data_IF_479212709402
#
_entry.id   IF_479212709402
#
_cell.length_a   1.000
_cell.length_b   1.000
_cell.length_c   1.000
_cell.angle_alpha   90.00
_cell.angle_beta   90.00
_cell.angle_gamma   90.00
#
_symmetry.space_group_name_H-M   'P 1'
#
loop_
_entity.id
_entity.type
_entity.pdbx_description
1 polymer ?
#
# COMPACT_ATOMS: atom_id res chain seq x y z
N UNK A 1 -6.65 -22.41 -28.88
CA UNK A 1 -7.77 -21.54 -28.26
C UNK A 1 -8.91 -22.34 -27.70
N UNK A 2 -8.88 -22.07 -26.44
CA UNK A 2 -9.91 -22.19 -25.78
C UNK A 2 -11.19 -22.04 -26.60
N UNK A 3 -11.75 -23.14 -26.04
CA UNK A 3 -13.57 -23.32 -26.99
C UNK A 3 -14.30 -23.20 -25.41
N UNK A 4 -15.47 -23.41 -25.94
CA UNK A 4 -16.73 -23.74 -25.12
C UNK A 4 -16.48 -23.07 -23.68
N UNK A 5 -16.02 -21.83 -23.33
CA UNK A 5 -15.97 -21.08 -21.69
C UNK A 5 -17.03 -20.98 -21.47
N UNK A 6 -17.14 -21.32 -20.04
CA UNK A 6 -18.10 -21.19 -19.64
C UNK A 6 -17.75 -20.56 -17.79
N UNK A 7 -18.14 -19.70 -17.72
CA UNK A 7 -17.85 -18.84 -16.39
C UNK A 7 -19.20 -18.99 -15.09
N UNK A 8 -18.73 -19.69 -13.83
CA UNK A 8 -19.69 -19.61 -12.91
C UNK A 8 -19.41 -18.71 -12.02
N UNK A 9 -20.32 -17.48 -11.82
CA UNK A 9 -19.93 -16.41 -10.96
C UNK A 9 -19.51 -16.76 -9.85
N UNK A 10 -18.39 -15.87 -9.00
CA UNK A 10 -18.01 -16.45 -7.81
C UNK A 10 -17.15 -18.00 -7.64
N UNK A 11 -17.01 -18.75 -8.93
CA UNK A 11 -16.72 -20.51 -8.20
C UNK A 11 -15.25 -20.33 -9.67
N UNK A 12 -15.25 -20.21 -10.72
CA UNK A 12 -14.52 -20.35 -11.50
C UNK A 12 -14.73 -20.10 -12.54
N UNK A 13 -14.05 -21.23 -14.39
CA UNK A 13 -14.47 -20.89 -15.33
C UNK A 13 -14.01 -22.84 -15.83
N UNK A 14 -14.95 -23.36 -16.53
CA UNK A 14 -14.57 -24.16 -17.25
C UNK A 14 -14.50 -24.05 -18.87
N UNK A 15 -13.65 -24.77 -19.91
CA UNK A 15 -13.72 -24.53 -21.39
C UNK A 15 -13.11 -26.41 -21.59
N UNK A 16 -12.58 -26.39 -23.20
CA UNK A 16 -11.95 -26.99 -23.76
C UNK A 16 -10.59 -26.14 -24.45
N UNK A 17 -9.43 -27.03 -24.19
CA UNK A 17 -8.39 -26.66 -24.76
C UNK A 17 -8.06 -28.06 -25.13
N UNK A 18 -7.87 -27.84 -26.42
CA UNK A 18 -7.66 -29.22 -27.64
C UNK A 18 -8.76 -30.07 -27.15
N UNK A 19 -8.50 -31.22 -27.18
CA UNK A 19 -9.17 -32.67 -26.22
C UNK A 19 -9.11 -32.49 -25.10
N UNK A 20 -8.94 -31.47 -24.15
CA UNK A 20 -8.75 -32.13 -22.96
C UNK A 20 -10.16 -30.88 -22.12
N UNK A 21 -10.85 -31.44 -20.92
CA UNK A 21 -11.67 -30.38 -20.43
C UNK A 21 -10.88 -30.23 -19.45
N UNK A 22 -10.68 -28.33 -19.27
CA UNK A 22 -9.85 -27.67 -18.25
C UNK A 22 -11.65 -27.10 -17.27
N UNK A 23 -10.99 -26.88 -15.62
CA UNK A 23 -11.52 -26.62 -15.13
C UNK A 23 -10.65 -25.37 -14.11
N UNK A 24 -10.49 -24.16 -14.27
CA UNK A 24 -10.13 -23.21 -13.24
C UNK A 24 -10.98 -22.44 -12.26
N UNK A 25 -11.00 -22.88 -10.97
CA UNK A 25 -11.77 -22.11 -10.00
C UNK A 25 -11.43 -22.63 -8.41
N UNK A 26 -12.33 -22.29 -7.50
CA UNK A 26 -11.88 -22.09 -6.21
C UNK A 26 -12.25 -23.50 -6.22
N UNK A 27 -11.88 -24.08 -5.16
CA UNK A 27 -12.07 -25.37 -3.80
C UNK A 27 -13.20 -26.31 -4.20
N UNK A 28 -14.56 -25.32 -4.53
CA UNK A 28 -15.86 -26.35 -4.47
C UNK A 28 -15.99 -26.10 -5.91
N UNK A 29 -15.38 -25.73 -6.50
CA UNK A 29 -15.96 -26.10 -7.91
C UNK A 29 -14.94 -27.61 -8.30
N UNK A 30 -13.31 -27.19 -8.32
CA UNK A 30 -12.34 -28.25 -8.88
C UNK A 30 -12.90 -29.86 -8.32
N UNK A 31 -13.01 -29.74 -6.62
CA UNK A 31 -12.89 -30.95 -5.77
C UNK A 31 -14.58 -31.64 -5.26
N UNK A 32 -15.23 -30.51 -5.71
CA UNK A 32 -16.99 -30.41 -5.27
C UNK A 32 -16.98 -31.22 -3.75
N UNK A 33 -17.71 -31.86 -3.58
CA UNK A 33 -18.16 -32.93 -1.80
C UNK A 33 -16.95 -33.52 -1.93
N UNK A 34 -15.75 -34.16 -2.06
CA UNK A 34 -14.66 -35.01 -2.23
C UNK A 34 -13.68 -34.16 -1.20
N UNK A 35 -12.91 -35.23 -0.89
CA UNK A 35 -11.93 -34.70 0.02
C UNK A 35 -10.78 -34.46 -0.75
N UNK A 36 -9.93 -33.74 -0.31
CA UNK A 36 -9.18 -32.80 -0.55
C UNK A 36 -7.28 -33.14 -0.64
N UNK A 37 -6.67 -33.63 -1.88
CA UNK A 37 -5.40 -34.11 -1.40
C UNK A 37 -4.50 -33.64 -0.67
N UNK A 38 -3.23 -34.09 -0.47
CA UNK A 38 -2.54 -33.53 0.74
C UNK A 38 -1.95 -32.13 0.11
N UNK A 39 -1.50 -32.35 -1.12
CA UNK A 39 -0.69 -31.41 -2.15
C UNK A 39 -1.96 -30.23 -2.22
N UNK A 40 -3.40 -30.46 -2.44
CA UNK A 40 -4.04 -29.10 -2.36
C UNK A 40 -4.40 -28.37 -0.94
N UNK A 41 -4.34 -29.67 0.22
CA UNK A 41 -4.38 -29.01 1.49
C UNK A 41 -2.77 -27.79 1.68
N UNK A 42 -1.55 -28.47 1.15
CA UNK A 42 -0.83 -27.50 1.24
C UNK A 42 -0.67 -26.10 0.89
N UNK A 43 -1.33 -26.32 -0.54
CA UNK A 43 -1.60 -24.73 -1.63
C UNK A 43 -2.19 -24.20 -0.46
N UNK A 44 -3.18 -24.47 -0.08
CA UNK A 44 -4.39 -23.59 0.83
C UNK A 44 -3.65 -23.13 1.54
N UNK A 45 -2.94 -23.69 2.55
CA UNK A 45 -2.09 -23.51 3.51
C UNK A 45 -0.94 -22.38 3.10
N UNK A 46 -0.17 -21.99 2.07
CA UNK A 46 0.93 -21.58 1.52
C UNK A 46 -0.01 -20.03 1.15
N UNK A 47 -1.17 -20.43 0.49
CA UNK A 47 -2.35 -19.56 0.09
C UNK A 47 -2.40 -18.17 1.10
N UNK A 48 -2.51 -19.18 1.98
CA UNK A 48 -3.21 -18.28 4.10
C UNK A 48 -1.60 -17.40 4.44
N UNK A 49 -0.68 -17.93 3.91
CA UNK A 49 0.14 -17.39 4.74
C UNK A 49 1.10 -16.33 3.85
N UNK A 50 0.31 -16.37 2.57
CA UNK A 50 1.22 -15.57 1.38
C UNK A 50 0.30 -14.81 1.21
N UNK A 51 -1.10 -14.69 2.27
CA UNK A 51 -2.65 -14.03 1.38
C UNK A 51 -2.65 -13.86 0.37
N UNK A 52 -2.37 -15.23 -0.75
CA UNK A 52 -2.84 -15.46 -1.67
C UNK A 52 -3.94 -16.04 -2.16
N UNK A 53 -5.19 -15.89 -2.88
CA UNK A 53 -6.12 -16.50 -3.16
C UNK A 53 -5.57 -17.84 -4.08
N UNK A 54 -5.92 -19.18 -3.85
CA UNK A 54 -5.62 -19.80 -4.62
C UNK A 54 -6.95 -20.29 -5.55
N UNK A 55 -6.36 -20.51 -6.28
CA UNK A 55 -7.07 -21.12 -7.83
C UNK A 55 -6.83 -22.57 -8.03
N UNK A 56 -7.53 -23.56 -7.78
CA UNK A 56 -7.42 -24.76 -8.70
C UNK A 56 -7.41 -25.29 -9.77
N UNK A 57 -6.86 -26.13 -10.18
CA UNK A 57 -6.52 -26.96 -11.69
C UNK A 57 -7.41 -27.80 -11.86
N UNK A 58 -8.14 -28.25 -12.85
CA UNK A 58 -8.09 -29.80 -13.07
C UNK A 58 -8.04 -29.71 -14.88
N UNK A 59 -7.46 -30.97 -14.82
CA UNK A 59 -7.88 -31.48 -16.20
C UNK A 59 -8.70 -32.59 -16.92
N UNK A 60 -9.82 -32.95 -17.08
CA UNK A 60 -10.66 -34.02 -17.71
C UNK A 60 -11.16 -34.75 -16.27
N UNK A 61 -11.56 -33.57 -15.39
CA UNK A 61 -11.90 -33.92 -14.03
C UNK A 61 -10.61 -34.49 -12.87
N UNK A 62 -9.87 -34.83 -13.49
CA UNK A 62 -8.52 -34.82 -12.32
C UNK A 62 -7.52 -33.52 -11.42
N UNK A 63 -7.88 -32.94 -10.36
CA UNK A 63 -7.16 -32.25 -10.21
C UNK A 63 -6.03 -32.26 -10.54
N UNK A 64 -5.23 -31.37 -11.02
CA UNK A 64 -3.39 -31.11 -11.62
C UNK A 64 -2.75 -30.19 -10.81
N UNK A 65 -3.28 -29.59 -10.29
CA UNK A 65 -2.35 -27.65 -9.44
C UNK A 65 -3.28 -27.09 -8.94
N UNK A 66 -2.41 -26.08 -8.26
CA UNK A 66 -2.98 -24.71 -7.51
C UNK A 66 -2.08 -23.69 -8.03
N UNK A 67 -2.68 -22.54 -8.60
CA UNK A 67 -2.16 -21.49 -8.75
C UNK A 67 -2.87 -20.23 -7.78
N UNK A 68 -1.40 -19.66 -7.25
CA UNK A 68 -1.44 -18.94 -6.06
C UNK A 68 -1.72 -17.32 -6.23
N UNK A 69 -2.35 -16.65 -6.12
CA UNK A 69 -2.67 -15.38 -7.04
C UNK A 69 -2.28 -14.50 -5.68
N UNK A 70 -1.16 -13.48 -5.13
CA UNK A 70 -1.05 -12.76 -4.31
C UNK A 70 -0.96 -11.26 -5.15
N UNK A 71 -1.95 -10.29 -4.45
CA UNK A 71 -1.99 -8.75 -5.15
C UNK A 71 -0.44 -8.61 -4.50
N UNK A 72 0.25 -7.86 -5.26
CA UNK A 72 1.84 -7.30 -4.55
C UNK A 72 1.36 -5.66 -4.19
N UNK A 73 2.03 -5.42 -2.72
CA UNK A 73 1.97 -4.06 -2.64
C UNK A 73 2.08 -3.33 -3.83
N UNK A 74 1.38 -2.13 -3.81
CA UNK A 74 1.60 -1.15 -5.16
C UNK A 74 2.83 0.07 -4.37
N UNK A 75 4.14 -0.45 -5.85
CA UNK A 75 5.33 0.29 -5.20
C UNK A 75 5.06 1.63 -4.67
N UNK A 76 4.62 2.35 -5.54
CA UNK A 76 4.07 3.87 -4.77
C UNK A 76 3.39 4.21 -3.06
N UNK A 77 2.99 3.21 -3.17
CA UNK A 77 2.07 3.10 -1.52
C UNK A 77 2.88 3.51 -0.39
N UNK A 78 3.90 3.52 -0.02
CA UNK A 78 4.70 4.15 0.97
C UNK A 78 5.03 5.72 0.73
N UNK A 79 5.17 5.85 -0.15
CA UNK A 79 5.40 7.53 -0.41
C UNK A 79 3.98 8.33 -0.84
N UNK A 80 2.84 7.68 -1.02
CA UNK A 80 1.43 8.05 -0.77
C UNK A 80 1.29 8.49 0.22
N UNK A 81 1.57 6.69 1.40
CA UNK A 81 1.68 7.44 2.89
C UNK A 81 1.97 8.35 3.69
N UNK A 82 3.54 8.88 3.49
CA UNK A 82 4.37 9.35 3.97
C UNK A 82 4.17 11.17 3.18
N UNK A 83 3.32 11.15 1.94
CA UNK A 83 2.39 12.82 1.71
C UNK A 83 1.37 13.16 2.26
N UNK A 84 0.51 11.64 2.79
CA UNK A 84 -0.82 12.00 3.79
C UNK A 84 0.06 12.59 5.03
N UNK A 85 0.79 11.93 5.86
CA UNK A 85 1.81 12.35 6.36
C UNK A 85 1.88 14.35 6.66
N UNK A 86 2.76 14.32 5.61
CA UNK A 86 3.34 15.76 4.98
C UNK A 86 2.14 16.95 5.22
N UNK A 87 1.17 16.23 4.56
CA UNK A 87 -0.43 17.09 4.82
C UNK A 87 -1.00 16.94 5.84
N UNK A 88 -0.21 16.18 6.88
CA UNK A 88 -1.04 16.67 8.44
C UNK A 88 -2.48 15.77 8.83
N UNK A 89 -2.14 14.72 8.24
CA UNK A 89 -2.92 13.43 8.87
C UNK A 89 -1.93 12.78 10.01
N UNK A 90 -2.90 13.10 10.75
CA UNK A 90 -2.41 12.75 11.80
C UNK A 90 -2.54 11.13 12.16
N UNK A 91 -3.40 10.39 12.13
CA UNK A 91 -3.66 9.21 12.02
C UNK A 91 -3.54 8.39 10.87
N UNK A 92 -3.35 7.40 10.39
CA UNK A 92 -3.82 6.59 9.42
C UNK A 92 -3.76 4.80 9.51
N UNK A 93 -4.81 4.37 9.27
CA UNK A 93 -4.88 3.06 9.54
C UNK A 93 -5.51 2.31 8.41
N UNK A 94 -5.47 1.13 8.33
CA UNK A 94 -5.85 0.33 7.26
C UNK A 94 -7.22 -0.47 8.27
N UNK A 95 -8.16 -0.88 7.46
CA UNK A 95 -9.78 -1.61 7.51
C UNK A 95 -9.19 -2.95 6.44
N UNK A 96 -9.16 -3.80 6.88
CA UNK A 96 -9.35 -4.89 5.49
C UNK A 96 -10.31 -5.92 6.19
N UNK A 97 -10.28 -6.81 4.86
CA UNK A 97 -11.13 -8.21 5.20
C UNK A 97 -10.06 -9.23 5.10
N UNK A 98 -8.87 -8.77 4.87
CA UNK A 98 -7.65 -10.21 4.62
C UNK A 98 -7.59 -10.21 6.44
N UNK A 99 -6.57 -11.73 6.13
CA UNK A 99 -6.36 -12.01 7.48
C UNK A 99 -5.28 -11.75 8.04
N UNK A 100 -5.05 -11.12 9.34
CA UNK A 100 -4.41 -10.57 10.57
C UNK A 100 -2.95 -10.62 10.70
N UNK A 101 -2.41 -11.80 9.84
CA UNK A 101 -0.78 -11.92 9.55
C UNK A 101 -0.73 -11.20 8.38
N UNK A 102 -1.85 -11.56 7.74
CA UNK A 102 -0.63 -10.63 6.18
C UNK A 102 -1.11 -8.79 6.46
N UNK A 103 -2.11 -8.36 6.71
CA UNK A 103 -2.61 -6.86 7.45
C UNK A 103 -1.42 -6.45 8.15
N UNK A 104 -1.12 -7.43 9.66
CA UNK A 104 0.00 -6.55 10.11
C UNK A 104 1.41 -6.33 9.36
N UNK A 105 1.53 -7.34 8.53
CA UNK A 105 2.91 -7.34 7.79
C UNK A 105 2.66 -6.11 7.48
N UNK A 106 2.16 -6.11 6.35
CA UNK A 106 1.25 -4.68 5.46
C UNK A 106 1.54 -3.35 6.26
N UNK A 107 0.57 -3.62 7.64
CA UNK A 107 0.74 -2.07 8.22
C UNK A 107 1.59 -1.89 9.09
N UNK A 108 3.22 -2.71 9.43
CA UNK A 108 4.10 -2.43 10.02
C UNK A 108 4.92 -1.90 8.67
N UNK A 109 5.26 -2.53 7.44
CA UNK A 109 6.27 -2.44 6.32
C UNK A 109 5.47 -0.65 6.10
N UNK A 110 4.15 -0.15 6.20
CA UNK A 110 3.88 1.07 5.87
C UNK A 110 3.72 1.97 7.21
N UNK A 111 4.25 1.84 8.44
CA UNK A 111 4.33 2.58 9.81
C UNK A 111 2.69 2.82 9.93
N UNK A 112 1.64 1.85 9.82
CA UNK A 112 0.19 2.53 9.98
C UNK A 112 -0.09 2.40 11.70
N UNK A 113 -0.36 3.69 12.26
CA UNK A 113 -1.34 3.67 13.23
C UNK A 113 -2.02 2.67 13.98
N UNK A 114 -2.97 1.59 13.17
CA UNK A 114 -3.92 0.84 13.58
C UNK A 114 -4.01 0.08 12.03
N UNK A 115 -4.03 -1.24 12.11
CA UNK A 115 -4.66 -2.47 11.55
C UNK A 115 -5.69 -3.41 11.83
N UNK A 116 -7.02 -3.08 11.11
CA UNK A 116 -8.03 -4.16 11.64
C UNK A 116 -8.33 -4.89 10.37
N UNK A 117 -8.10 -5.96 10.78
CA UNK A 117 -8.48 -7.15 10.19
C UNK A 117 -9.63 -7.60 10.02
N UNK A 118 -9.58 -8.77 9.29
CA UNK A 118 -10.66 -9.63 9.09
C UNK A 118 -11.94 -8.78 9.62
N UNK A 119 -12.16 -8.12 8.82
CA UNK A 119 -13.61 -6.93 9.11
C UNK A 119 -14.25 -7.01 7.60
N UNK A 120 -15.78 -7.56 7.92
CA UNK A 120 -16.68 -7.41 7.50
C UNK A 120 -17.37 -6.12 6.85
N UNK A 121 -17.76 -5.83 5.81
CA UNK A 121 -18.40 -4.68 4.97
C UNK A 121 -19.24 -3.79 6.10
N UNK A 122 -20.33 -4.13 6.82
CA UNK A 122 -20.45 -3.53 8.48
C UNK A 122 -19.51 -3.35 9.57
N UNK A 123 -18.68 -4.00 9.72
CA UNK A 123 -17.40 -3.67 10.72
C UNK A 123 -16.59 -2.78 10.06
N UNK A 124 -16.51 -2.45 8.53
CA UNK A 124 -15.94 -1.32 8.29
C UNK A 124 -16.86 -0.39 8.12
N UNK A 125 -17.78 -0.18 8.29
CA UNK A 125 -18.84 1.08 8.37
C UNK A 125 -18.84 1.64 10.12
N UNK A 126 -18.80 0.40 11.20
CA UNK A 126 -18.52 0.46 12.76
C UNK A 126 -16.96 1.15 13.24
N UNK A 127 -16.23 1.00 12.17
CA UNK A 127 -15.10 1.62 12.51
C UNK A 127 -14.83 2.60 11.92
N UNK A 128 -15.08 3.06 11.09
CA UNK A 128 -15.19 4.39 10.00
C UNK A 128 -16.28 5.40 11.28
N UNK A 129 -17.06 4.95 11.96
CA UNK A 129 -18.27 5.68 12.76
C UNK A 129 -18.01 5.84 13.95
N UNK A 130 -16.48 5.19 14.62
CA UNK A 130 -15.82 5.17 15.58
C UNK A 130 -14.77 5.91 15.36
N UNK A 131 -13.94 6.24 14.56
CA UNK A 131 -12.73 7.42 14.46
C UNK A 131 -13.69 8.12 14.25
N UNK A 132 -14.51 8.58 13.45
CA UNK A 132 -15.21 9.88 13.14
C UNK A 132 -15.89 10.30 14.45
N UNK A 133 -16.55 9.73 15.03
CA UNK A 133 -16.22 10.38 16.77
C UNK A 133 -15.04 11.28 17.54
N UNK A 134 -13.78 10.59 17.02
CA UNK A 134 -12.49 11.42 17.76
C UNK A 134 -12.19 12.39 16.64
N UNK A 135 -12.02 12.57 15.08
CA UNK A 135 -11.76 13.47 14.69
C UNK A 135 -12.95 13.27 13.34
N UNK A 136 -12.93 14.58 12.41
CA UNK A 136 -13.55 14.56 10.77
C UNK A 136 -11.88 13.20 10.23
N UNK A 137 -13.14 12.22 9.64
CA UNK A 137 -12.33 11.18 8.79
C UNK A 137 -12.43 10.93 7.21
N UNK A 138 -11.66 11.12 6.81
CA UNK A 138 -11.26 10.45 5.22
C UNK A 138 -11.32 8.96 4.90
N UNK A 139 -12.24 8.28 4.58
CA UNK A 139 -11.89 7.08 3.52
C UNK A 139 -11.35 7.01 2.45
N UNK A 140 -10.75 5.75 2.25
CA UNK A 140 -10.36 5.97 0.75
C UNK A 140 -10.69 4.31 0.53
N UNK A 141 -11.33 3.61 -0.78
CA UNK A 141 -11.58 2.57 -0.99
C UNK A 141 -11.74 2.55 -2.41
N UNK A 142 -11.86 1.09 -3.23
CA UNK A 142 -11.92 0.96 -4.36
C UNK A 142 -12.76 0.52 -4.81
N UNK A 143 -13.77 -0.58 -3.56
CA UNK A 143 -14.44 -1.71 -4.17
C UNK A 143 -16.43 -1.30 -3.95
N UNK A 144 -16.61 -1.83 -4.25
CA UNK A 144 -18.18 -1.99 -4.74
C UNK A 144 -18.56 -2.46 -2.90
N UNK A 145 -18.15 -2.73 -2.13
CA UNK A 145 -18.08 -3.71 -0.80
C UNK A 145 -17.64 -2.64 -0.02
N UNK A 146 -17.14 -1.15 -0.32
CA UNK A 146 -16.88 -0.31 0.75
C UNK A 146 -17.36 0.89 0.73
N UNK A 147 -18.53 0.94 -0.42
CA UNK A 147 -19.73 2.12 -0.78
C UNK A 147 -20.27 2.30 0.57
N UNK A 148 -20.70 1.71 1.73
CA UNK A 148 -21.56 1.37 2.72
C UNK A 148 -20.49 2.93 3.98
N UNK A 149 -19.52 2.04 3.73
CA UNK A 149 -18.36 2.99 4.43
C UNK A 149 -18.00 4.45 3.86
N UNK A 150 -17.92 4.57 2.80
CA UNK A 150 -17.42 5.61 1.83
C UNK A 150 -18.41 6.97 2.28
N UNK A 151 -19.82 6.42 2.33
CA UNK A 151 -21.28 6.79 2.50
C UNK A 151 -21.11 7.42 4.06
N UNK A 152 -20.46 6.80 5.03
CA UNK A 152 -20.88 7.04 6.26
C UNK A 152 -19.63 7.87 7.02
N UNK A 153 -18.54 7.89 6.06
CA UNK A 153 -17.25 8.48 7.00
C UNK A 153 -17.50 10.29 6.58
N UNK A 154 -16.44 11.19 6.90
CA UNK A 154 -16.78 12.46 6.58
C UNK A 154 -16.42 13.13 5.31
N UNK A 155 -15.31 12.74 4.61
CA UNK A 155 -15.33 12.76 3.29
C UNK A 155 -14.65 11.50 2.84
N UNK A 156 -15.47 10.70 2.00
CA UNK A 156 -15.58 9.79 1.28
C UNK A 156 -14.82 9.54 -0.01
N UNK A 157 -13.94 9.01 -0.76
CA UNK A 157 -13.10 9.10 -1.60
C UNK A 157 -12.92 7.57 -2.57
N UNK A 158 -13.57 7.42 -3.24
CA UNK A 158 -13.44 6.39 -4.49
C UNK A 158 -12.27 6.45 -5.38
N UNK A 159 -11.77 5.54 -5.40
CA UNK A 159 -10.04 4.88 -6.31
C UNK A 159 -10.35 4.50 -7.61
N UNK A 160 -9.67 4.41 -8.79
CA UNK A 160 -10.22 3.50 -9.49
C UNK A 160 -11.45 3.43 -10.58
N UNK A 161 -12.57 3.89 -9.97
CA UNK A 161 -13.83 3.86 -10.19
C UNK A 161 -14.20 4.15 -11.70
N UNK A 162 -14.56 3.36 -12.36
CA UNK A 162 -14.43 3.20 -13.87
C UNK A 162 -16.04 3.48 -13.99
N UNK A 163 -16.39 4.04 -14.26
CA UNK A 163 -18.36 4.30 -14.79
C UNK A 163 -18.77 4.72 -12.91
N UNK A 164 -19.84 3.90 -12.97
CA UNK A 164 -21.23 4.60 -12.75
C UNK A 164 -21.33 3.11 -11.33
N UNK A 165 -20.17 3.14 -10.68
CA UNK A 165 -19.99 2.21 -9.73
C UNK A 165 -20.75 2.85 -8.30
N UNK A 166 -21.15 1.29 -7.38
CA UNK A 166 -21.39 2.03 -6.36
C UNK A 166 -20.83 3.02 -5.23
N UNK A 167 -19.48 2.43 -5.54
CA UNK A 167 -18.50 3.30 -4.64
C UNK A 167 -18.58 5.10 -5.04
N UNK A 168 -18.54 5.03 -6.75
CA UNK A 168 -18.24 6.60 -6.82
C UNK A 168 -19.52 6.89 -6.49
N UNK A 169 -20.68 6.41 -6.49
CA UNK A 169 -22.09 7.14 -6.22
C UNK A 169 -21.76 7.28 -4.97
N UNK A 170 -21.51 7.13 -3.83
CA UNK A 170 -21.04 6.85 -2.68
C UNK A 170 -20.07 8.09 -2.05
N UNK A 171 -19.27 8.14 -2.80
CA UNK A 171 -18.11 8.89 -2.36
C UNK A 171 -18.40 10.42 -2.83
N UNK A 172 -17.55 11.35 -1.90
CA UNK A 172 -17.59 12.72 -2.15
C UNK A 172 -16.65 12.92 -3.27
N UNK A 173 -15.61 12.42 -3.70
CA UNK A 173 -14.37 12.45 -4.58
C UNK A 173 -14.46 11.56 -5.20
N UNK A 174 -14.24 11.02 -6.00
CA UNK A 174 -13.54 10.27 -7.54
C UNK A 174 -12.01 10.31 -7.96
N UNK A 175 -11.36 9.35 -7.76
CA UNK A 175 -10.00 9.39 -8.26
C UNK A 175 -10.24 8.20 -9.41
N UNK A 176 -9.81 8.82 -10.78
CA UNK A 176 -9.90 7.86 -11.74
C UNK A 176 -8.74 7.11 -12.28
N UNK A 177 -7.78 7.25 -11.22
CA UNK A 177 -6.67 6.57 -11.77
C UNK A 177 -6.18 5.66 -9.85
N UNK A 178 -6.04 4.21 -9.86
CA UNK A 178 -6.04 3.67 -8.78
C UNK A 178 -4.48 3.69 -8.57
N UNK A 179 -4.15 4.96 -7.87
CA UNK A 179 -3.03 5.85 -7.44
C UNK A 179 -3.59 6.15 -6.49
N UNK A 180 -2.70 5.99 -5.22
CA UNK A 180 -3.13 6.62 -3.24
C UNK A 180 -2.38 8.19 -3.52
N UNK A 181 -1.04 8.01 -4.01
CA UNK A 181 -0.45 9.60 -3.60
C UNK A 181 -1.06 10.54 -4.81
N UNK A 182 -2.17 10.20 -5.76
CA UNK A 182 -3.49 11.62 -5.52
C UNK A 182 -4.43 11.68 -4.89
N UNK A 183 -4.37 10.64 -3.69
CA UNK A 183 -5.49 11.25 -2.37
C UNK A 183 -4.32 12.35 -1.57
N UNK A 184 -3.07 12.25 -1.39
CA UNK A 184 -2.25 13.65 -0.33
C UNK A 184 -2.15 14.87 -1.78
N UNK A 185 -2.27 14.37 -2.82
CA UNK A 185 -2.65 16.02 -3.89
C UNK A 185 -3.78 16.23 -4.29
N UNK A 186 -4.91 15.55 -3.64
CA UNK A 186 -6.08 16.31 -4.03
C UNK A 186 -6.41 16.87 -2.26
N UNK A 187 -6.27 16.45 -1.44
CA UNK A 187 -6.06 17.24 -0.04
C UNK A 187 -5.01 18.63 0.08
N UNK A 188 -3.93 18.84 -0.50
CA UNK A 188 -3.13 19.46 -0.68
C UNK A 188 -3.68 20.95 -1.42
N UNK A 189 -4.33 20.53 -2.76
CA UNK A 189 -5.25 21.49 -3.46
C UNK A 189 -6.26 21.71 -2.68
N UNK A 190 -7.46 20.97 -2.10
CA UNK A 190 -8.21 21.16 -1.01
C UNK A 190 -7.51 22.48 -0.12
N UNK A 191 -6.62 22.49 1.08
CA UNK A 191 -6.39 23.20 1.64
C UNK A 191 -6.00 24.30 1.21
N UNK A 192 -5.31 24.42 0.14
CA UNK A 192 -4.64 25.27 -0.52
C UNK A 192 -5.80 26.46 -1.05
N UNK A 193 -6.69 26.04 -1.78
CA UNK A 193 -8.25 26.56 -2.24
C UNK A 193 -8.73 27.06 -1.03
N UNK A 194 -9.13 26.26 0.18
CA UNK A 194 -9.87 26.85 0.91
C UNK A 194 -9.08 28.36 1.89
N UNK A 195 -7.31 27.75 2.35
CA UNK A 195 -6.77 28.91 2.62
C UNK A 195 -6.88 30.07 1.73
N UNK A 196 -6.55 30.38 0.32
CA UNK A 196 -6.54 31.11 -0.40
C UNK A 196 -8.59 31.97 -0.20
N UNK A 197 -9.30 30.87 -0.04
CA UNK A 197 -10.81 31.61 0.29
C UNK A 197 -10.81 31.99 1.46
N UNK A 198 -10.58 31.52 2.73
CA UNK A 198 -10.76 32.46 3.87
C UNK A 198 -9.64 33.72 3.62
N UNK A 199 -8.44 33.93 3.18
CA UNK A 199 -7.50 34.72 2.91
C UNK A 199 -8.54 36.04 2.27
N UNK A 200 -8.60 35.35 1.28
CA UNK A 200 -9.92 36.39 0.33
C UNK A 200 -10.98 37.16 1.26
N UNK A 201 -11.96 36.13 1.86
CA UNK A 201 -13.12 36.71 3.02
C UNK A 201 -12.61 37.47 4.14
N UNK A 202 -11.26 37.47 4.27
CA UNK A 202 -10.82 38.25 5.75
C UNK A 202 -10.12 39.55 5.07
N UNK A 203 -9.60 39.51 4.10
CA UNK A 203 -9.16 40.53 3.61
C UNK A 203 -9.97 41.43 2.97
N UNK A 204 -11.43 41.48 2.51
CA UNK A 204 -12.47 41.67 1.71
C UNK A 204 -13.22 42.30 2.89
N UNK A 205 -13.40 41.81 4.20
CA UNK A 205 -14.32 41.80 4.80
C UNK A 205 -13.77 43.41 5.73
N UNK A 206 -12.45 43.02 5.87
CA UNK A 206 -11.21 43.80 6.79
C UNK A 206 -11.53 44.89 5.97
N UNK A 207 -11.41 45.34 4.65
CA UNK A 207 -11.18 46.41 4.14
C UNK A 207 -12.57 47.08 3.53
N UNK A 208 -13.63 46.56 3.05
CA UNK A 208 -14.83 47.01 3.61
C UNK A 208 -15.13 47.43 4.74
N UNK A 209 -14.63 47.32 5.78
CA UNK A 209 -15.11 47.30 7.26
C UNK A 209 -14.33 48.54 7.42
N UNK A 210 -13.02 48.59 7.11
CA UNK A 210 -12.47 50.22 7.25
C UNK A 210 -13.25 51.15 6.33
N UNK A 211 -13.69 51.10 4.86
CA UNK A 211 -14.44 52.04 4.15
C UNK A 211 -15.39 52.11 4.57
N UNK A 212 -16.48 51.39 5.29
CA UNK A 212 -17.56 51.84 6.02
C UNK A 212 -16.97 52.81 7.32
N UNK A 213 -16.18 52.46 8.37
CA UNK A 213 -15.95 53.32 9.37
C UNK A 213 -15.23 54.88 8.89
N UNK A 214 -14.24 54.62 7.38
CA UNK A 214 -14.30 55.79 6.86
C UNK A 214 -15.62 56.91 6.85
N UNK A 215 -16.58 55.82 6.23
CA UNK A 215 -17.34 56.50 5.26
C UNK A 215 -18.67 57.20 6.76
N UNK A 216 -18.48 56.46 8.09
CA UNK A 216 -19.43 57.03 8.99
C UNK A 216 -18.67 58.40 9.72
N UNK A 217 -17.36 58.43 9.25
CA UNK A 217 -16.33 59.72 10.01
C UNK A 217 -16.39 61.01 9.41
N UNK A 218 -17.73 60.68 7.68
CA UNK A 218 -17.97 61.63 6.80
C UNK A 218 -16.44 62.14 5.68
N UNK A 219 -15.54 61.34 5.70
CA UNK A 219 -14.24 61.19 5.33
C UNK A 219 -14.69 60.41 3.57
N UNK A 220 -15.41 59.74 3.24
CA UNK A 220 -15.68 58.95 2.26
C UNK A 220 -17.13 59.45 2.38
N UNK A 221 -17.40 60.28 0.50
CA UNK A 221 -18.67 60.47 -0.05
C UNK A 221 -18.85 59.43 -0.76
N UNK A 222 -20.58 59.07 -0.81
CA UNK A 222 -21.05 57.54 -1.34
C UNK A 222 -20.59 57.47 -2.72
N UNK A 223 -20.00 58.42 -3.62
CA UNK A 223 -20.19 58.00 -4.84
C UNK A 223 -18.56 57.50 -4.85
N UNK A 224 -17.91 58.20 -3.83
CA UNK A 224 -16.20 57.22 -3.61
C UNK A 224 -16.27 55.88 -2.95
N UNK A 225 -17.01 55.74 -2.21
CA UNK A 225 -17.49 54.94 -1.56
C UNK A 225 -18.03 53.44 -2.16
N UNK A 226 -18.76 53.47 -3.25
CA UNK A 226 -18.89 52.42 -4.43
C UNK A 226 -17.91 52.32 -5.10
N UNK A 227 -17.05 52.97 -5.68
CA UNK A 227 -16.04 52.97 -6.30
C UNK A 227 -14.98 52.24 -5.57
N UNK A 228 -14.63 52.70 -4.47
CA UNK A 228 -13.40 51.73 -3.09
C UNK A 228 -14.37 50.61 -3.27
N UNK A 229 -15.71 50.19 -3.22
CA UNK A 229 -16.15 49.05 -2.93
C UNK A 229 -15.66 47.85 -4.15
N UNK A 230 -15.99 48.44 -5.21
CA UNK A 230 -15.93 47.72 -6.53
C UNK A 230 -14.27 47.30 -6.39
N UNK A 231 -13.61 48.15 -6.19
CA UNK A 231 -12.32 48.34 -6.17
C UNK A 231 -11.89 46.54 -5.50
N UNK A 232 -12.00 46.93 -4.26
CA UNK A 232 -11.88 45.63 -3.08
C UNK A 232 -12.85 44.16 -3.66
N UNK A 233 -13.63 44.82 -4.36
CA UNK A 233 -14.59 43.33 -4.93
C UNK A 233 -13.41 42.51 -6.08
N UNK A 234 -13.15 43.26 -6.91
CA UNK A 234 -12.47 42.97 -7.66
C UNK A 234 -10.87 42.86 -7.46
N UNK A 235 -10.39 43.02 -6.40
CA UNK A 235 -8.88 42.86 -6.14
C UNK A 235 -9.17 41.26 -5.28
N UNK A 236 -10.71 41.17 -4.12
CA UNK A 236 -10.83 39.59 -3.81
C UNK A 236 -11.22 38.62 -4.81
N UNK A 237 -11.53 38.98 -5.82
CA UNK A 237 -12.23 38.05 -7.28
C UNK A 237 -10.41 37.78 -7.82
N UNK A 238 -9.48 38.74 -8.22
CA UNK A 238 -8.13 38.34 -8.21
C UNK A 238 -7.21 37.78 -7.49
N UNK A 239 -7.28 37.95 -6.36
CA UNK A 239 -6.81 36.69 -4.99
C UNK A 239 -7.10 35.46 -5.37
N UNK A 240 -8.69 35.33 -5.36
CA UNK A 240 -9.58 34.16 -5.44
C UNK A 240 -8.74 33.20 -6.56
N UNK A 241 -8.39 33.91 -8.05
CA UNK A 241 -7.84 33.05 -8.93
C UNK A 241 -6.38 32.18 -8.56
N UNK A 242 -5.92 32.99 -7.86
CA UNK A 242 -5.13 32.27 -7.36
C UNK A 242 -4.99 30.63 -6.82
N UNK A 243 -6.08 29.95 -6.83
CA UNK A 243 -6.17 28.76 -6.61
C UNK A 243 -6.31 28.06 -7.97
N UNK A 244 -6.42 28.75 -9.43
CA UNK A 244 -6.25 28.17 -10.30
C UNK A 244 -4.81 27.97 -10.40
N UNK A 245 -4.24 28.59 -10.25
CA UNK A 245 -2.44 28.37 -10.60
C UNK A 245 -2.00 27.32 -10.17
N UNK A 246 -0.55 26.72 -10.53
CA UNK A 246 0.37 25.75 -9.77
C UNK A 246 0.30 26.00 -7.98
N UNK A 247 0.11 25.08 -7.29
CA UNK A 247 0.97 25.00 -6.06
C UNK A 247 2.05 25.28 -6.16
N UNK A 248 2.94 25.83 -5.07
CA UNK A 248 4.32 25.36 -4.81
C UNK A 248 5.54 24.76 -4.22
N UNK A 249 4.32 23.11 -4.29
CA UNK A 249 4.33 21.97 -3.79
C UNK A 249 5.05 21.41 -5.35
N UNK A 250 4.97 21.66 -6.30
CA UNK A 250 5.72 20.80 -7.62
C UNK A 250 6.35 21.60 -8.23
N UNK A 251 7.39 22.02 -7.65
CA UNK A 251 8.88 22.92 -7.96
C UNK A 251 10.00 22.95 -6.95
N UNK A 252 9.97 21.85 -6.12
CA UNK A 252 10.64 21.24 -5.71
C UNK A 252 11.97 20.53 -6.55
N UNK A 253 12.52 20.76 -7.07
CA UNK A 253 13.89 20.67 -7.83
C UNK A 253 14.42 19.39 -7.54
N UNK A 254 13.94 18.09 -6.88
CA UNK A 254 14.98 17.32 -6.61
C UNK A 254 16.25 16.88 -7.57
N UNK A 255 17.54 17.66 -6.71
CA UNK A 255 18.77 16.82 -7.25
C UNK A 255 18.43 15.95 -8.33
N UNK A 256 18.75 15.39 -9.42
CA UNK A 256 19.21 14.42 -10.26
C UNK A 256 20.09 13.28 -9.89
N UNK A 257 20.30 12.19 -9.76
CA UNK A 257 20.57 10.98 -9.72
C UNK A 257 21.43 10.62 -10.98
N UNK A 258 22.93 10.51 -10.78
CA UNK A 258 23.72 9.67 -11.94
C UNK A 258 22.78 8.83 -12.42
N UNK A 259 22.75 8.30 -13.88
CA UNK A 259 21.99 7.26 -14.44
C UNK A 259 22.92 5.96 -14.31
N UNK A 260 24.03 6.39 -13.83
CA UNK A 260 25.52 4.94 -13.80
C UNK A 260 24.93 4.32 -12.03
N UNK A 261 24.47 5.03 -11.34
CA UNK A 261 24.11 4.95 -10.00
C UNK A 261 22.99 4.42 -9.83
N UNK A 262 21.59 4.79 -10.83
CA UNK A 262 20.65 4.14 -10.96
C UNK A 262 20.62 2.88 -11.24
N UNK A 263 21.49 2.29 -12.48
CA UNK A 263 21.83 1.41 -12.67
C UNK A 263 22.61 0.22 -11.49
N UNK A 264 23.22 0.61 -11.17
CA UNK A 264 24.29 -0.11 -10.18
C UNK A 264 22.93 -0.46 -9.07
N UNK A 265 22.45 0.26 -8.11
CA UNK A 265 21.45 -0.11 -7.49
C UNK A 265 20.26 -1.70 -8.35
N UNK A 266 19.44 -1.11 -9.78
CA UNK A 266 19.22 -1.92 -9.92
C UNK A 266 19.71 -3.26 -10.22
N UNK A 267 21.19 -3.53 -10.79
CA UNK A 267 21.95 -5.10 -10.47
C UNK A 267 21.85 -5.57 -9.00
N UNK A 268 21.82 -4.44 -8.11
CA UNK A 268 21.90 -5.02 -6.61
C UNK A 268 20.37 -5.62 -6.06
N UNK A 269 19.08 -4.94 -6.85
CA UNK A 269 17.82 -5.43 -6.51
C UNK A 269 17.97 -6.93 -7.19
N UNK A 270 18.23 -6.65 -8.49
CA UNK A 270 18.18 -8.04 -9.55
C UNK A 270 18.60 -9.27 -8.79
N UNK A 271 19.42 -9.40 -8.04
CA UNK A 271 20.61 -10.13 -7.21
C UNK A 271 19.72 -10.37 -5.57
N UNK A 272 19.34 -9.87 -5.33
CA UNK A 272 17.95 -9.65 -4.22
C UNK A 272 17.37 -10.66 -4.11
N UNK A 273 16.66 -9.94 -5.28
CA UNK A 273 15.59 -10.79 -5.68
C UNK A 273 15.57 -12.04 -6.06
N UNK A 274 16.70 -12.65 -7.22
CA UNK A 274 16.81 -14.07 -7.06
C UNK A 274 17.03 -14.74 -5.51
N UNK A 275 17.67 -13.88 -4.76
CA UNK A 275 18.03 -14.80 -3.11
C UNK A 275 16.47 -15.07 -2.60
N UNK A 276 15.65 -14.26 -3.04
CA UNK A 276 14.18 -14.35 -2.31
C UNK A 276 13.99 -15.06 -2.90
N UNK A 277 14.01 -15.54 -4.27
CA UNK A 277 12.94 -16.54 -5.04
C UNK A 277 13.70 -18.32 -4.17
N UNK A 278 14.68 -18.09 -4.07
CA UNK A 278 15.75 -19.02 -3.83
C UNK A 278 15.15 -19.61 -2.32
N UNK A 279 15.23 -18.32 -1.19
CA UNK A 279 14.58 -18.79 -0.07
C UNK A 279 12.99 -18.92 -0.29
N UNK A 280 12.03 -18.70 -1.25
CA UNK A 280 10.94 -19.70 -1.74
C UNK A 280 11.18 -20.39 -1.64
N UNK A 281 12.01 -21.07 -2.76
CA UNK A 281 11.96 -22.54 -3.41
C UNK A 281 12.47 -23.90 -1.75
N UNK A 282 13.53 -22.84 -0.87
CA UNK A 282 13.89 -23.79 0.18
C UNK A 282 12.28 -24.10 0.97
N UNK A 283 11.35 -23.06 0.82
CA UNK A 283 10.48 -22.96 2.21
C UNK A 283 9.13 -23.69 1.23
N UNK A 284 9.70 -23.93 0.07
CA UNK A 284 8.25 -25.24 -0.61
C UNK A 284 8.51 -26.50 -0.39
N UNK A 285 9.74 -26.96 -0.43
CA UNK A 285 10.60 -28.10 0.13
C UNK A 285 10.79 -28.53 0.92
N UNK A 286 10.61 -27.56 2.39
CA UNK A 286 10.22 -27.87 3.49
C UNK A 286 8.72 -28.88 3.78
N UNK A 287 8.11 -29.04 2.96
CA UNK A 287 6.89 -29.35 3.47
C UNK A 287 6.91 -31.22 3.51
N UNK A 288 7.61 -31.95 2.57
CA UNK A 288 7.55 -32.81 2.38
C UNK A 288 9.27 -33.67 3.46
N UNK A 289 10.06 -32.50 3.25
CA UNK A 289 11.63 -32.74 4.03
C UNK A 289 11.39 -33.78 5.35
N UNK A 290 12.84 -34.43 5.18
CA UNK A 290 12.66 -35.35 6.42
C UNK A 290 13.82 -34.66 7.32
N UNK A 291 13.49 -34.86 8.74
CA UNK A 291 13.88 -33.51 9.77
C UNK A 291 15.59 -33.98 9.51
N UNK A 292 16.22 -34.19 8.78
CA UNK A 292 17.90 -34.44 8.58
C UNK A 292 17.50 -33.13 7.64
N UNK A 293 17.31 -33.41 6.81
CA UNK A 293 16.54 -32.55 5.43
C UNK A 293 16.01 -30.86 5.92
N UNK A 294 15.12 -31.15 6.49
CA UNK A 294 14.37 -29.53 6.97
C UNK A 294 15.83 -29.05 7.50
N UNK A 295 16.63 -29.66 8.79
CA UNK A 295 17.79 -28.94 9.60
C UNK A 295 18.98 -28.04 7.94
N UNK A 296 19.00 -29.07 7.35
CA UNK A 296 19.88 -28.61 5.56
C UNK A 296 19.23 -27.04 5.54
N UNK A 297 17.99 -27.53 4.62
CA UNK A 297 17.26 -26.39 4.35
C UNK A 297 17.10 -24.48 5.38
N UNK A 298 17.16 -25.37 6.77
CA UNK A 298 16.98 -24.35 7.88
C UNK A 298 18.24 -23.53 7.80
N UNK A 299 19.21 -24.34 7.73
CA UNK A 299 21.08 -23.73 7.89
C UNK A 299 21.03 -22.76 6.85
N UNK A 300 20.66 -23.24 5.43
CA UNK A 300 20.79 -23.13 4.25
C UNK A 300 20.23 -21.34 4.10
N UNK A 301 18.62 -21.13 4.35
CA UNK A 301 18.27 -20.29 4.37
C UNK A 301 18.28 -19.48 5.45
N UNK A 302 19.15 -19.66 6.81
CA UNK A 302 19.82 -18.78 7.40
C UNK A 302 20.92 -17.81 6.83
N UNK A 303 21.50 -18.89 6.25
CA UNK A 303 22.69 -18.40 5.44
C UNK A 303 22.50 -16.93 4.38
N UNK A 304 21.48 -17.67 3.62
CA UNK A 304 21.20 -16.54 2.57
C UNK A 304 20.93 -15.13 3.18
N UNK A 305 19.70 -15.26 4.26
CA UNK A 305 18.95 -14.28 5.21
C UNK A 305 20.39 -13.39 5.52
N UNK A 306 21.11 -14.32 6.22
CA UNK A 306 22.38 -13.62 6.76
C UNK A 306 23.49 -12.91 5.70
N UNK A 307 23.98 -13.30 4.77
CA UNK A 307 24.87 -12.94 3.85
C UNK A 307 24.35 -11.97 2.67
N UNK A 308 23.07 -12.08 2.18
CA UNK A 308 22.30 -11.52 1.64
C UNK A 308 21.35 -10.45 1.62
N UNK A 309 20.47 -11.07 2.59
CA UNK A 309 19.69 -9.88 2.96
C UNK A 309 19.95 -8.62 3.84
N UNK A 310 20.58 -8.99 5.31
CA UNK A 310 21.25 -8.18 6.70
C UNK A 310 22.23 -7.77 5.89
N UNK A 311 22.97 -8.32 5.29
CA UNK A 311 24.08 -7.29 4.87
C UNK A 311 23.82 -6.31 3.76
N UNK A 312 22.68 -6.45 3.22
CA UNK A 312 22.24 -5.38 2.17
C UNK A 312 21.56 -4.38 2.81
N UNK A 313 20.79 -4.44 4.11
CA UNK A 313 19.83 -3.65 4.39
C UNK A 313 20.98 -2.86 5.85
N UNK A 314 22.07 -3.52 5.85
CA UNK A 314 23.32 -2.37 6.55
C UNK A 314 23.81 -1.78 5.71
N UNK A 315 23.75 -2.25 4.63
CA UNK A 315 25.02 -0.92 3.78
C UNK A 315 23.78 -0.07 3.08
N UNK A 316 22.68 0.07 2.99
CA UNK A 316 21.63 1.03 2.82
C UNK A 316 21.56 1.93 3.87
N UNK A 317 21.30 1.45 5.49
CA UNK A 317 21.66 2.24 6.12
C UNK A 317 22.65 3.01 6.61
N UNK A 318 23.84 2.56 6.06
CA UNK A 318 25.52 3.01 6.25
C UNK A 318 25.96 4.06 4.86
N UNK A 319 25.37 3.21 3.79
CA UNK A 319 26.26 4.24 2.68
C UNK A 319 24.86 4.63 1.84
N UNK A 320 23.94 4.49 1.65
CA UNK A 320 22.66 4.29 0.41
C UNK A 320 21.99 5.59 1.14
N UNK A 321 21.64 6.01 2.38
CA UNK A 321 20.41 6.91 2.73
C UNK A 321 21.35 7.79 3.52
N UNK A 322 22.43 7.66 4.09
CA UNK A 322 23.12 9.32 4.13
C UNK A 322 23.19 10.09 2.40
N UNK A 323 23.37 9.40 1.80
CA UNK A 323 23.09 9.80 0.08
C UNK A 323 22.08 10.75 -0.29
N UNK A 324 20.82 9.79 0.17
CA UNK A 324 19.52 9.64 -0.18
C UNK A 324 19.30 11.03 0.44
N UNK A 325 19.42 11.65 2.03
CA UNK A 325 19.00 12.63 2.73
C UNK A 325 19.40 14.17 1.78
N UNK A 326 19.87 13.95 1.17
CA UNK A 326 20.41 15.26 0.62
C UNK A 326 19.61 15.44 -0.91
N UNK A 327 18.76 14.37 -1.39
CA UNK A 327 17.82 14.53 -2.70
C UNK A 327 16.37 14.48 -2.18
N UNK A 328 15.96 13.91 -0.84
CA UNK A 328 14.60 14.10 -0.26
C UNK A 328 14.21 15.10 0.37
N UNK A 329 13.12 15.50 0.32
CA UNK A 329 12.91 17.07 1.23
C UNK A 329 12.28 17.11 2.10
N UNK A 330 12.46 15.85 3.20
CA UNK A 330 12.00 15.40 3.96
C UNK A 330 12.45 14.00 4.50
N UNK A 331 13.04 13.29 5.62
CA UNK A 331 13.46 12.67 6.49
C UNK A 331 12.51 11.32 6.83
N UNK A 332 11.27 12.14 7.09
CA UNK A 332 10.34 11.10 7.25
C UNK A 332 10.40 9.66 6.48
N UNK A 333 10.78 9.71 4.77
CA UNK A 333 10.29 8.67 4.29
C UNK A 333 11.64 7.92 4.53
N UNK A 334 12.96 8.05 4.90
CA UNK A 334 14.15 7.03 5.66
C UNK A 334 13.83 7.05 6.93
N UNK A 335 13.04 7.21 7.96
CA UNK A 335 12.78 6.97 8.86
C UNK A 335 11.79 5.51 9.20
N UNK A 336 10.37 5.37 7.92
CA UNK A 336 10.05 4.02 7.65
C UNK A 336 10.68 3.37 7.37
N UNK A 337 11.67 3.31 6.38
CA UNK A 337 12.76 2.32 6.09
C UNK A 337 13.49 1.50 6.77
N UNK A 338 13.68 2.56 7.52
CA UNK A 338 15.18 1.95 8.93
C UNK A 338 13.82 1.24 10.25
N UNK A 339 12.88 1.35 10.06
CA UNK A 339 12.19 0.11 10.98
C UNK A 339 11.55 -0.81 9.56
N UNK A 340 11.19 -0.79 8.92
CA UNK A 340 11.33 -2.13 8.02
C UNK A 340 12.92 -2.77 8.31
N UNK A 341 14.30 -2.19 8.15
CA UNK A 341 15.32 -2.66 8.41
C UNK A 341 14.90 -3.17 9.75
N UNK A 342 15.04 -2.54 10.56
CA UNK A 342 14.73 -3.27 12.59
C UNK A 342 13.60 -4.48 11.93
N UNK A 343 12.73 -4.21 11.85
CA UNK A 343 11.88 -6.11 11.42
C UNK A 343 12.55 -7.16 11.05
N UNK A 344 13.02 -6.57 9.88
CA UNK A 344 13.93 -7.82 9.01
C UNK A 344 14.77 -8.65 9.53
N UNK A 345 15.67 -7.56 10.33
CA UNK A 345 16.83 -7.84 11.65
C UNK A 345 16.12 -8.95 12.85
N UNK A 346 14.95 -7.88 13.57
CA UNK A 346 14.26 -9.39 14.38
C UNK A 346 14.25 -10.43 13.65
N UNK A 347 13.35 -10.74 12.83
CA UNK A 347 13.25 -11.63 12.47
C UNK A 347 14.41 -12.69 11.61
N UNK A 348 15.73 -12.08 10.97
CA UNK A 348 16.85 -12.95 11.16
C UNK A 348 17.39 -13.16 11.98
N UNK A 349 17.29 -12.46 13.15
CA UNK A 349 17.91 -13.23 14.72
C UNK A 349 16.79 -13.93 14.77
N UNK A 350 15.88 -13.94 15.20
CA UNK A 350 15.15 -15.02 15.25
C UNK A 350 15.06 -16.62 14.39
N UNK A 351 15.14 -16.42 13.01
CA UNK A 351 15.56 -17.28 11.96
C UNK A 351 17.19 -18.33 12.92
N UNK A 352 18.16 -17.10 13.07
CA UNK A 352 19.45 -17.58 13.39
C UNK A 352 19.39 -18.08 14.67
N UNK A 353 18.51 -17.92 15.85
CA UNK A 353 17.94 -18.38 16.77
C UNK A 353 17.84 -19.58 16.22
N UNK A 354 16.49 -19.70 16.22
CA UNK A 354 15.96 -21.37 15.45
C UNK A 354 16.99 -22.18 14.87
N UNK A 355 18.20 -21.83 14.05
CA UNK A 355 18.79 -22.20 12.90
C UNK A 355 20.25 -23.13 14.04
N UNK A 356 20.75 -22.32 14.93
CA UNK A 356 21.54 -22.49 15.63
C UNK A 356 21.23 -23.92 17.30
N UNK A 357 19.72 -23.74 17.37
CA UNK A 357 19.30 -24.65 18.54
C UNK A 357 18.26 -25.79 17.54
N UNK A 358 18.99 -26.23 16.62
CA UNK A 358 18.52 -27.11 15.59
C UNK A 358 19.52 -28.63 16.09
N UNK A 359 18.43 -29.59 16.59
CA UNK A 359 19.29 -30.73 16.68
C UNK A 359 18.07 -31.90 15.78
N UNK A 360 18.91 -32.85 15.26
CA UNK A 360 17.84 -34.13 14.66
C UNK A 360 16.79 -34.45 15.58
N UNK A 361 16.67 -34.61 16.72
CA UNK A 361 16.02 -34.86 17.58
C UNK A 361 14.54 -33.84 17.89
N UNK A 362 15.10 -32.28 17.56
CA UNK A 362 13.90 -31.20 18.21
C UNK A 362 12.84 -30.88 17.05
N UNK A 363 13.48 -31.26 15.60
CA UNK A 363 12.60 -31.18 14.63
C UNK A 363 11.54 -32.04 14.17
N UNK A 364 10.20 -31.04 14.77
CA UNK A 364 8.90 -31.64 14.03
C UNK A 364 8.32 -30.79 13.34
N UNK A 365 7.09 -31.32 12.85
CA UNK A 365 6.39 -30.34 12.21
C UNK A 365 5.74 -28.99 12.31
N UNK A 366 6.22 -28.78 13.40
CA UNK A 366 5.11 -27.39 14.20
C UNK A 366 6.54 -26.73 13.80
N UNK A 367 7.73 -27.08 14.24
CA UNK A 367 9.06 -26.25 14.47
C UNK A 367 8.99 -25.50 12.52
N UNK A 368 9.08 -27.03 12.24
CA UNK A 368 9.29 -26.47 10.40
C UNK A 368 8.43 -25.14 9.79
N UNK A 369 6.76 -25.41 10.44
CA UNK A 369 6.01 -24.36 9.96
C UNK A 369 6.10 -23.12 10.50
N UNK A 370 6.88 -22.93 11.81
CA UNK A 370 6.93 -22.26 12.30
C UNK A 370 8.10 -21.28 11.91
N UNK A 371 9.37 -22.04 11.46
CA UNK A 371 10.53 -21.68 10.20
C UNK A 371 9.34 -20.87 9.30
N UNK A 372 9.02 -21.78 8.24
CA UNK A 372 8.18 -21.39 6.97
C UNK A 372 7.85 -20.22 7.28
N UNK A 373 7.00 -19.66 8.38
CA UNK A 373 6.91 -18.60 8.64
C UNK A 373 7.74 -17.51 8.73
N UNK A 374 8.50 -17.39 9.20
CA UNK A 374 9.64 -16.53 9.63
C UNK A 374 10.49 -16.65 8.47
N UNK A 375 10.45 -17.06 7.33
CA UNK A 375 11.05 -17.40 5.93
C UNK A 375 9.92 -16.58 5.35
N UNK A 376 9.30 -16.57 5.23
CA UNK A 376 8.05 -15.81 4.53
C UNK A 376 7.68 -14.98 4.49
N UNK A 377 7.42 -14.22 6.13
CA UNK A 377 7.48 -12.99 6.64
C UNK A 377 8.88 -12.19 6.16
N UNK A 378 10.13 -12.38 5.86
CA UNK A 378 11.24 -11.81 5.43
C UNK A 378 11.40 -11.67 4.35
N UNK A 379 11.13 -12.67 3.67
CA UNK A 379 10.71 -12.75 2.24
C UNK A 379 9.32 -11.36 1.40
N UNK A 380 8.42 -11.51 2.12
CA UNK A 380 7.57 -10.66 2.16
C UNK A 380 7.32 -8.88 2.51
N UNK A 381 8.58 -8.85 3.51
CA UNK A 381 9.19 -7.02 4.38
C UNK A 381 9.80 -7.19 3.18
N UNK A 382 11.14 -7.98 3.13
CA UNK A 382 12.31 -7.35 1.96
C UNK A 382 11.21 -7.09 0.53
N UNK A 383 10.57 -7.61 -0.13
CA UNK A 383 10.54 -7.33 -1.03
C UNK A 383 9.12 -6.10 -1.04
N UNK A 384 8.52 -6.22 0.02
CA UNK A 384 8.08 -4.83 0.08
C UNK A 384 8.72 -3.53 0.21
N UNK A 385 9.83 -3.72 0.63
CA UNK A 385 10.93 -2.78 1.30
C UNK A 385 11.59 -2.21 -0.10
N UNK A 386 12.14 -3.23 -0.97
CA UNK A 386 12.73 -3.00 -2.55
C UNK A 386 11.87 -2.49 -2.87
N UNK A 387 10.70 -2.55 -3.27
CA UNK A 387 9.76 -2.11 -4.24
C UNK A 387 9.62 -0.14 -3.91
N UNK A 388 9.46 -0.05 -2.28
CA UNK A 388 9.66 1.31 -1.71
C UNK A 388 11.44 1.75 -2.31
N UNK A 389 11.43 1.12 -2.50
CA UNK A 389 13.02 1.91 -2.81
C UNK A 389 13.43 2.20 -4.06
N UNK A 390 12.93 1.07 -4.38
CA UNK A 390 13.13 1.50 -6.05
C UNK A 390 12.17 2.86 -6.60
N UNK A 391 10.82 2.62 -6.27
CA UNK A 391 9.89 3.97 -6.33
C UNK A 391 10.66 5.35 -6.00
N UNK A 392 11.87 5.32 -4.62
CA UNK A 392 12.57 6.65 -4.94
C UNK A 392 13.09 7.25 -5.62
N UNK A 393 13.85 6.04 -6.12
CA UNK A 393 15.11 5.85 -7.07
C UNK A 393 14.52 6.62 -8.45
N UNK A 394 13.49 5.40 -8.86
CA UNK A 394 12.77 6.00 -10.18
C UNK A 394 12.25 7.67 -10.04
N UNK A 395 11.88 8.40 -9.32
CA UNK A 395 11.48 9.81 -9.05
C UNK A 395 12.91 10.71 -8.97
N UNK A 396 14.41 10.26 -7.89
CA UNK A 396 15.21 10.75 -8.54
C UNK A 396 15.91 11.00 -9.50
N UNK A 397 15.50 9.79 -10.09
CA UNK A 397 15.70 10.28 -11.52
C UNK A 397 14.92 10.46 -12.38
N UNK A 398 13.69 10.24 -12.73
CA UNK A 398 12.69 11.12 -13.41
C UNK A 398 12.79 12.35 -14.02
N UNK A 399 13.73 13.56 -13.53
CA UNK A 399 13.85 14.93 -13.29
C UNK A 399 15.13 14.98 -14.10
#
# INVERSE_FOLDING_TARGET
MPEDIRESFGSGLEGQVGDNKIIVGSRSLVFGSGGIPDWAVRSLRRASWRSALSTFVAVDGRPVGALLLADELRKETLRAIQMLRNVRIGRIMMVTGDRADAADTIGAALDLDAVLADRSPTDKVDAVATEQRLAPNLMVGDGINDAPALAAVSVGIAMGARGASASSQAADVVILVERLDRVSKALAIARRGYGIAIQSIVIGMALSGAAMLAASFGLLVPVAGALVQEVIDVAVILNALRALGPGRTEGARLRTMSQTAANDLRSEYEMLERNLDQLRTITDEHDDAAPAQAAELIDSADRIVAEHVVEHEREDETSVYPRLTGFLSDSHGLSAMSRAHREIHHLARLLNRIAQGLTTNNIDRYLVRDVQRVIESIEALVRIHNAQEEDIYEHATAT
#
